data_IF_391879913272
#
_entry.id   IF_391879913272
#
_cell.length_a   1.000
_cell.length_b   1.000
_cell.length_c   1.000
_cell.angle_alpha   90.00
_cell.angle_beta   90.00
_cell.angle_gamma   90.00
#
_symmetry.space_group_name_H-M   'P 1'
#
loop_
_entity.id
_entity.type
_entity.pdbx_description
1 polymer ?
#
# COMPACT_ATOMS: atom_id res chain seq x y z
N UNK A 1 14.13 3.51 10.65
CA UNK A 1 12.71 4.35 10.24
C UNK A 1 11.85 4.41 11.65
N UNK A 2 11.22 2.94 11.73
CA UNK A 2 10.31 2.71 13.00
C UNK A 2 10.81 2.92 14.67
N UNK A 3 11.75 2.84 14.76
CA UNK A 3 12.78 3.16 15.81
C UNK A 3 12.67 4.71 15.95
N UNK A 4 13.13 5.15 15.00
CA UNK A 4 13.06 6.81 15.14
C UNK A 4 11.85 7.58 15.36
N UNK A 5 10.64 6.82 14.40
CA UNK A 5 9.50 7.89 14.37
C UNK A 5 8.52 7.51 16.16
N UNK A 6 8.96 6.46 16.69
CA UNK A 6 8.50 5.68 18.12
C UNK A 6 9.00 6.81 18.81
N UNK A 7 10.30 7.26 18.57
CA UNK A 7 11.52 7.88 19.96
C UNK A 7 10.81 8.98 20.07
N UNK A 8 10.08 9.82 18.23
CA UNK A 8 9.25 10.90 18.63
C UNK A 8 8.05 11.24 18.26
N UNK A 9 7.71 9.83 19.03
CA UNK A 9 5.69 9.36 19.26
C UNK A 9 5.19 9.52 18.43
N UNK A 10 5.73 8.93 17.41
CA UNK A 10 4.78 8.67 15.92
C UNK A 10 4.50 7.00 16.21
N UNK A 11 3.05 6.65 15.94
CA UNK A 11 2.90 5.45 15.32
C UNK A 11 3.09 4.73 14.14
N UNK A 12 3.87 3.89 13.72
CA UNK A 12 4.79 4.01 12.08
C UNK A 12 4.55 2.10 12.64
N UNK A 13 4.21 1.83 11.31
CA UNK A 13 4.33 0.67 10.62
C UNK A 13 5.22 0.06 9.50
N UNK A 14 5.84 -0.93 9.20
CA UNK A 14 6.40 -1.56 7.64
C UNK A 14 5.65 -2.73 7.08
N UNK A 15 5.93 -2.43 5.78
CA UNK A 15 5.21 -3.57 4.79
C UNK A 15 6.44 -3.86 3.90
N UNK A 16 7.17 -5.10 4.09
CA UNK A 16 7.94 -5.37 3.39
C UNK A 16 7.53 -6.54 2.16
N UNK A 17 7.32 -5.23 0.91
CA UNK A 17 6.89 -5.64 -0.47
C UNK A 17 8.12 -6.34 -1.49
N UNK A 18 7.92 -7.25 -2.51
CA UNK A 18 8.95 -7.41 -3.55
C UNK A 18 8.98 -6.42 -4.52
N UNK A 19 10.48 -6.19 -4.50
CA UNK A 19 10.66 -5.49 -5.78
C UNK A 19 10.95 -5.78 -6.68
N UNK A 20 11.70 -7.24 -7.01
CA UNK A 20 12.65 -7.98 -7.58
C UNK A 20 11.71 -7.59 -9.38
N UNK A 21 11.05 -7.06 -9.34
CA UNK A 21 10.25 -7.01 -10.64
C UNK A 21 9.32 -5.61 -10.64
N UNK A 22 9.21 -4.44 -11.70
CA UNK A 22 8.23 -3.58 -11.73
C UNK A 22 6.97 -4.06 -10.90
N UNK A 23 6.79 -3.31 -10.27
CA UNK A 23 5.26 -3.57 -9.93
C UNK A 23 3.80 -2.80 -10.24
N UNK A 24 2.81 -3.60 -11.26
CA UNK A 24 2.06 -3.26 -12.16
C UNK A 24 2.55 -3.79 -13.64
N UNK A 25 1.94 -3.19 -14.36
CA UNK A 25 2.51 -3.17 -15.89
C UNK A 25 2.70 -2.26 -16.70
N UNK A 26 2.53 -0.86 -15.37
CA UNK A 26 2.96 0.35 -16.43
C UNK A 26 4.59 0.64 -15.45
N UNK A 27 5.58 1.67 -16.22
CA UNK A 27 6.40 1.98 -15.92
C UNK A 27 6.75 3.50 -16.47
N UNK A 28 6.31 4.84 -15.83
CA UNK A 28 6.50 5.87 -16.37
C UNK A 28 5.67 7.01 -15.79
N UNK A 29 5.64 8.19 -16.18
CA UNK A 29 4.53 9.08 -15.29
C UNK A 29 3.12 8.67 -16.08
N UNK A 30 3.00 8.98 -17.00
CA UNK A 30 1.35 9.25 -17.41
C UNK A 30 0.68 7.93 -17.39
N UNK A 31 1.58 7.13 -17.74
CA UNK A 31 1.66 5.39 -17.90
C UNK A 31 0.79 5.45 -16.16
N UNK A 32 1.52 5.46 -15.25
CA UNK A 32 1.35 5.12 -14.46
C UNK A 32 0.25 5.58 -13.53
N UNK A 33 -0.34 7.05 -14.27
CA UNK A 33 -1.56 7.74 -13.41
C UNK A 33 -2.73 7.04 -14.31
N UNK A 34 -2.74 6.30 -15.35
CA UNK A 34 -3.43 5.32 -16.15
C UNK A 34 -3.66 4.52 -15.89
N UNK A 35 -3.00 3.80 -14.98
CA UNK A 35 -2.57 2.62 -14.25
C UNK A 35 -3.34 2.74 -12.94
N UNK A 36 -3.71 3.67 -12.66
CA UNK A 36 -3.52 3.96 -11.24
C UNK A 36 -5.53 4.07 -11.37
N UNK A 37 -5.90 4.77 -11.88
CA UNK A 37 -6.85 4.76 -12.49
C UNK A 37 -8.13 3.37 -13.08
N UNK A 38 -7.55 2.80 -13.38
CA UNK A 38 -7.68 1.43 -13.54
C UNK A 38 -7.82 0.43 -12.41
N UNK A 39 -6.57 0.91 -12.09
CA UNK A 39 -6.90 0.18 -10.57
C UNK A 39 -7.93 0.18 -9.61
N UNK A 40 -8.47 1.51 -9.48
CA UNK A 40 -9.58 2.40 -8.81
C UNK A 40 -10.63 1.39 -9.07
N UNK A 41 -11.63 1.40 -10.26
CA UNK A 41 -12.11 1.42 -11.28
C UNK A 41 -12.54 -0.56 -11.20
N UNK A 42 -11.48 -1.07 -10.48
CA UNK A 42 -11.20 -2.38 -10.36
C UNK A 42 -10.76 -3.12 -11.12
N UNK A 43 -10.10 -3.12 -12.33
CA UNK A 43 -9.65 -3.31 -13.45
C UNK A 43 -8.31 -3.32 -13.74
N UNK A 44 -7.52 -3.04 -12.92
CA UNK A 44 -5.74 -2.54 -12.80
C UNK A 44 -5.28 -4.39 -12.27
N UNK A 45 -3.66 -4.24 -12.15
CA UNK A 45 -2.89 -5.79 -11.89
C UNK A 45 -3.34 -5.48 -10.27
N UNK A 46 -3.52 -7.16 -10.50
CA UNK A 46 -3.16 -7.43 -9.12
C UNK A 46 -2.69 -7.86 -8.18
N UNK A 47 -1.30 -6.94 -8.57
CA UNK A 47 -0.24 -7.27 -7.17
C UNK A 47 -0.15 -5.50 -6.63
N UNK A 48 -0.66 -4.62 -8.06
CA UNK A 48 -0.89 -3.19 -7.22
C UNK A 48 -1.86 -2.94 -6.51
N UNK A 49 -2.86 -3.84 -6.48
CA UNK A 49 -4.47 -3.45 -5.88
C UNK A 49 -3.80 -4.72 -4.46
N UNK A 50 -3.28 -5.63 -5.00
CA UNK A 50 -2.82 -6.39 -2.83
C UNK A 50 -2.14 -5.30 -2.52
N UNK A 51 -0.80 -5.09 -2.77
CA UNK A 51 -0.10 -3.93 -1.65
C UNK A 51 -1.00 -2.93 -1.65
N UNK A 52 -1.72 -2.30 -2.22
CA UNK A 52 -2.77 -1.42 -2.01
C UNK A 52 -3.67 -1.89 -0.81
N UNK A 53 -4.42 -2.87 -1.10
CA UNK A 53 -4.92 -3.04 -0.08
C UNK A 53 -4.51 -4.04 1.61
N UNK A 54 -3.18 -4.48 1.33
CA UNK A 54 -2.13 -4.39 2.25
C UNK A 54 -2.03 -3.10 3.28
N UNK A 55 -1.47 -1.86 2.53
CA UNK A 55 -1.36 -0.85 3.32
C UNK A 55 -2.36 0.09 3.88
N UNK A 56 -3.14 0.01 2.84
CA UNK A 56 -4.41 0.74 3.52
C UNK A 56 -5.01 -0.23 5.09
N UNK A 57 -5.02 -1.43 4.73
CA UNK A 57 -5.19 -1.97 6.34
C UNK A 57 -4.31 -1.90 7.48
N UNK A 58 -3.14 -1.45 6.77
CA UNK A 58 -2.16 -0.78 8.09
C UNK A 58 -2.70 0.45 8.64
N UNK A 59 -2.83 1.46 7.56
CA UNK A 59 -3.08 2.49 8.11
C UNK A 59 -4.45 2.52 8.93
N UNK A 60 -5.84 1.92 8.44
CA UNK A 60 -6.78 1.76 9.29
C UNK A 60 -7.14 0.94 10.85
N UNK A 61 -5.83 -0.03 10.86
CA UNK A 61 -5.43 -0.41 12.28
C UNK A 61 -4.69 0.81 12.55
N UNK A 62 -3.93 1.33 11.98
CA UNK A 62 -2.84 2.41 12.70
C UNK A 62 -3.47 3.67 12.90
N UNK A 63 -4.74 3.83 12.40
CA UNK A 63 -5.45 5.38 13.06
C UNK A 63 -6.55 5.14 14.03
N UNK A 64 -6.96 3.19 13.99
CA UNK A 64 -7.70 3.20 14.88
C UNK A 64 -9.07 2.82 14.37
N UNK A 65 -9.26 3.06 13.20
CA UNK A 65 -10.57 2.85 11.77
C UNK A 65 -11.03 1.88 12.30
N UNK A 66 -9.67 0.46 12.42
CA UNK A 66 -10.30 -0.51 12.45
C UNK A 66 -9.32 -1.49 13.39
N UNK A 67 -10.17 -2.69 13.74
CA UNK A 67 -9.86 -3.83 14.95
C UNK A 67 -8.52 -4.64 14.39
N UNK A 68 -8.56 -4.77 13.17
CA UNK A 68 -7.81 -5.93 12.38
C UNK A 68 -7.18 -5.65 11.09
N UNK A 69 -7.07 -6.29 10.20
CA UNK A 69 -6.08 -5.99 9.21
C UNK A 69 -7.42 -6.49 8.27
N UNK A 70 -8.40 -7.39 8.59
CA UNK A 70 -9.52 -7.84 7.37
C UNK A 70 -8.78 -8.37 6.32
N UNK A 71 -7.85 -8.61 6.49
CA UNK A 71 -6.98 -9.63 5.17
C UNK A 71 -6.93 -10.99 5.63
N UNK A 72 -7.96 -11.95 4.94
CA UNK A 72 -7.94 -12.99 4.97
C UNK A 72 -6.37 -13.98 3.86
#
# INVERSE_FOLDING_TARGET
>A
MLAIGQHFGRRMTAVLSNMNQPLGNAVGNSLEVKEAIDVLQGRGPADVKQLILALGAELLVSTGLSANLGLA
#
